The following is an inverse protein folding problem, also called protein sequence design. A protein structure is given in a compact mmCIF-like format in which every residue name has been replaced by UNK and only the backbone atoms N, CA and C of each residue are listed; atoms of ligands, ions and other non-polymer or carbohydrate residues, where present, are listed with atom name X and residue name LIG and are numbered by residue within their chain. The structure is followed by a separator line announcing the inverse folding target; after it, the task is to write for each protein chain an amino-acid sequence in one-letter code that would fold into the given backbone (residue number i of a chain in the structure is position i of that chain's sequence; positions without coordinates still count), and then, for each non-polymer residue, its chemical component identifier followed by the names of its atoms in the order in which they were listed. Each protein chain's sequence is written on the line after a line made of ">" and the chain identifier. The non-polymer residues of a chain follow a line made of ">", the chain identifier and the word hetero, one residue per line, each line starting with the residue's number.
data_IF_788949680340
#
_entry.id   IF_788949680340
#
_cell.length_a   1.000
_cell.length_b   1.000
_cell.length_c   1.000
_cell.angle_alpha   90.00
_cell.angle_beta   90.00
_cell.angle_gamma   90.00
#
_symmetry.space_group_name_H-M   'P 1'
#
loop_
_entity.id
_entity.type
_entity.pdbx_description
1 polymer ?
#
# COMPACT_ATOMS: atom_id res chain seq x y z
N UNK A 1 9.19 24.44 3.48
CA UNK A 1 8.98 23.88 2.02
C UNK A 1 7.61 23.16 2.39
N UNK A 2 6.54 23.23 1.36
CA UNK A 2 5.35 22.94 1.53
C UNK A 2 5.49 21.28 1.17
N UNK A 3 4.83 20.26 1.90
CA UNK A 3 4.16 19.42 2.09
C UNK A 3 4.10 18.49 0.82
N UNK A 4 3.28 19.73 -0.12
CA UNK A 4 3.82 19.17 -1.50
C UNK A 4 4.60 18.68 -2.37
N UNK A 5 5.64 20.11 -2.06
CA UNK A 5 7.01 19.94 -2.51
C UNK A 5 8.00 18.99 -2.20
N UNK A 6 7.95 18.79 -0.42
CA UNK A 6 8.56 17.48 0.05
C UNK A 6 8.21 16.40 -1.13
N UNK A 7 6.81 15.94 -0.88
CA UNK A 7 6.34 14.51 -1.31
C UNK A 7 7.29 14.38 -2.62
N UNK A 8 6.82 15.11 -3.71
CA UNK A 8 7.69 15.59 -4.51
C UNK A 8 8.84 15.22 -4.68
N UNK A 9 9.41 15.92 -3.83
CA UNK A 9 11.48 15.29 -4.00
C UNK A 9 11.51 14.33 -3.02
N UNK A 10 10.76 13.67 -2.28
CA UNK A 10 10.67 12.44 -1.85
C UNK A 10 11.15 11.18 -2.64
N UNK A 11 9.64 11.44 -4.12
CA UNK A 11 9.55 10.77 -4.88
C UNK A 11 10.41 10.65 -5.90
N UNK A 12 11.28 11.76 -6.41
CA UNK A 12 12.36 11.90 -7.30
C UNK A 12 13.41 11.64 -6.59
N UNK A 13 13.68 11.51 -5.58
CA UNK A 13 14.60 10.92 -4.47
C UNK A 13 15.03 9.16 -5.03
N UNK A 14 13.21 8.79 -4.06
CA UNK A 14 13.09 7.50 -4.45
C UNK A 14 13.15 6.64 -5.64
N UNK A 15 13.47 7.34 -6.92
CA UNK A 15 13.22 7.25 -7.82
C UNK A 15 15.06 7.21 -8.82
N UNK A 16 15.81 8.05 -8.47
CA UNK A 16 17.22 8.10 -8.58
C UNK A 16 17.77 6.86 -7.27
N UNK A 17 17.37 6.67 -6.20
CA UNK A 17 17.64 5.45 -5.20
C UNK A 17 17.61 3.99 -6.18
N UNK A 18 16.47 3.90 -6.28
CA UNK A 18 15.79 2.30 -7.46
C UNK A 18 15.68 1.58 -6.66
N UNK A 19 15.21 0.22 -7.08
CA UNK A 19 14.05 -0.73 -6.43
C UNK A 19 14.07 -1.32 -4.87
N UNK A 20 15.11 -0.60 -4.25
CA UNK A 20 15.11 -0.44 -2.99
C UNK A 20 14.05 0.65 -2.05
N UNK A 21 13.99 1.76 -3.09
CA UNK A 21 13.34 2.80 -2.60
C UNK A 21 12.03 3.06 -2.78
N UNK A 22 11.43 2.37 -4.04
CA UNK A 22 10.19 2.47 -4.64
C UNK A 22 8.76 2.21 -3.67
N UNK A 23 8.94 1.51 -2.16
CA UNK A 23 8.75 1.82 -0.85
C UNK A 23 7.65 2.69 -1.02
N UNK A 24 8.92 4.04 -0.87
CA UNK A 24 8.50 5.19 -1.02
C UNK A 24 7.39 6.05 -1.95
N UNK A 25 7.53 5.43 -3.34
CA UNK A 25 6.66 5.86 -3.88
C UNK A 25 5.34 5.35 -3.47
N UNK A 26 4.94 4.04 -3.14
CA UNK A 26 3.73 3.50 -2.55
C UNK A 26 3.13 4.46 -1.46
N UNK A 27 4.50 4.23 -0.64
CA UNK A 27 3.66 5.66 0.55
C UNK A 27 3.01 6.56 0.53
N UNK A 28 3.68 7.34 -0.59
CA UNK A 28 2.77 8.64 -1.09
C UNK A 28 1.80 8.12 -1.59
N UNK A 29 1.46 7.36 -2.14
CA UNK A 29 0.52 7.19 -3.05
C UNK A 29 -0.83 6.61 -2.46
N UNK A 30 -0.42 6.15 -1.06
CA UNK A 30 -1.68 5.20 -0.42
C UNK A 30 -2.10 5.43 0.90
N UNK A 31 -0.98 6.79 1.30
CA UNK A 31 -1.29 7.40 2.62
C UNK A 31 -1.70 8.65 2.44
N UNK A 32 -1.67 9.73 1.65
CA UNK A 32 -2.06 10.65 1.11
C UNK A 32 -3.30 10.64 0.71
N UNK A 33 -4.05 12.20 0.80
CA UNK A 33 -5.59 12.20 0.56
C UNK A 33 -5.56 12.38 -1.31
N UNK A 34 -6.25 12.72 -1.82
CA UNK A 34 -6.40 12.71 -3.16
C UNK A 34 -5.99 14.17 -3.47
N UNK A 35 -6.18 15.38 -2.39
CA UNK A 35 -5.83 16.62 -2.19
C UNK A 35 -4.16 16.76 -2.63
N UNK A 36 -3.51 15.71 -1.70
CA UNK A 36 -2.75 15.97 -1.44
C UNK A 36 -1.55 14.94 -2.37
N UNK A 37 -1.99 14.22 -2.82
CA UNK A 37 -0.95 13.53 -3.89
C UNK A 37 -1.62 14.45 -5.01
N UNK A 38 -2.43 15.04 -5.71
CA UNK A 38 -2.77 15.79 -6.61
C UNK A 38 -1.80 17.21 -6.77
N UNK A 39 -2.01 17.55 -4.73
CA UNK A 39 -0.70 18.75 -4.85
C UNK A 39 0.30 18.51 -5.18
N UNK A 40 1.23 17.12 -4.65
CA UNK A 40 2.17 16.50 -4.31
C UNK A 40 2.66 16.46 -6.07
N UNK A 41 1.77 15.72 -7.29
CA UNK A 41 2.02 15.69 -8.68
C UNK A 41 2.12 16.91 -9.18
N UNK A 42 1.73 17.93 -8.87
CA UNK A 42 1.44 19.66 -9.52
C UNK A 42 2.99 19.88 -9.00
N UNK A 43 2.98 19.94 -7.86
CA UNK A 43 4.68 20.40 -6.79
C UNK A 43 5.87 19.62 -7.57
N UNK A 44 5.65 18.42 -8.40
CA UNK A 44 6.25 17.62 -9.01
C UNK A 44 7.12 18.19 -10.40
N UNK A 45 5.86 18.56 -11.26
CA UNK A 45 6.00 19.32 -12.53
C UNK A 45 6.76 20.73 -12.10
N UNK A 46 6.43 21.51 -11.41
CA UNK A 46 7.12 23.05 -11.02
C UNK A 46 8.38 22.28 -10.71
N UNK A 47 8.72 21.55 -10.09
CA UNK A 47 10.39 21.33 -9.57
C UNK A 47 11.36 20.88 -10.79
N UNK A 48 10.30 19.88 -10.96
CA UNK A 48 11.70 18.92 -12.18
C UNK A 48 10.92 18.81 -13.93
N UNK A 49 9.70 19.84 -13.96
CA UNK A 49 9.49 19.98 -15.33
C UNK A 49 8.61 18.80 -16.14
N UNK A 50 9.04 17.70 -14.92
CA UNK A 50 8.24 16.24 -15.29
C UNK A 50 6.96 15.87 -14.90
N UNK A 51 6.19 14.88 -15.58
CA UNK A 51 5.29 14.31 -14.04
C UNK A 51 6.05 13.65 -13.42
N UNK A 52 5.04 12.69 -12.36
CA UNK A 52 5.27 11.32 -11.57
C UNK A 52 5.59 10.44 -12.18
N UNK A 53 4.43 10.47 -13.11
CA UNK A 53 4.00 9.22 -13.47
C UNK A 53 4.99 8.97 -14.86
N UNK A 54 5.40 9.91 -15.52
CA UNK A 54 6.52 9.78 -16.69
C UNK A 54 7.73 8.85 -16.53
N UNK A 55 8.14 9.76 -15.24
CA UNK A 55 9.36 9.32 -14.40
C UNK A 55 9.17 8.13 -13.75
N UNK A 56 8.30 7.82 -13.17
CA UNK A 56 8.00 5.84 -12.99
C UNK A 56 8.12 5.53 -14.34
N UNK A 57 7.07 5.76 -15.24
CA UNK A 57 7.20 5.20 -16.24
C UNK A 57 8.51 4.57 -17.02
N UNK A 58 8.93 5.81 -16.98
CA UNK A 58 10.64 5.09 -17.92
C UNK A 58 11.55 4.76 -16.65
N UNK A 59 11.60 5.20 -15.36
CA UNK A 59 12.66 4.84 -14.69
C UNK A 59 12.62 3.05 -13.69
N UNK A 60 11.27 3.10 -13.52
CA UNK A 60 10.93 1.78 -13.19
C UNK A 60 10.37 0.15 -14.61
N UNK A 61 11.06 -0.46 -14.30
CA UNK A 61 10.80 -1.71 -15.61
C UNK A 61 10.20 -2.91 -14.81
N UNK A 62 9.60 -3.94 -15.52
CA UNK A 62 9.05 -5.11 -15.00
C UNK A 62 7.56 -4.97 -14.85
N UNK A 63 7.31 -5.93 -13.63
CA UNK A 63 5.86 -5.92 -13.16
C UNK A 63 5.47 -4.96 -11.96
N UNK A 64 6.31 -4.20 -12.01
CA UNK A 64 5.55 -3.33 -10.86
C UNK A 64 5.54 -1.93 -11.35
N UNK A 65 6.09 -1.88 -12.67
CA UNK A 65 5.79 -0.59 -13.27
C UNK A 65 4.42 -0.01 -13.54
N UNK A 66 3.37 -1.32 -13.43
CA UNK A 66 1.66 -0.88 -14.09
C UNK A 66 1.33 -0.53 -12.94
N UNK A 67 1.87 -1.24 -11.91
CA UNK A 67 1.45 -1.13 -10.52
C UNK A 67 1.26 0.55 -9.85
N UNK A 68 2.73 0.59 -10.05
CA UNK A 68 3.51 2.08 -8.89
C UNK A 68 2.80 3.26 -10.40
N UNK A 69 2.55 2.94 -11.71
CA UNK A 69 2.01 4.18 -12.23
C UNK A 69 0.82 4.35 -11.75
N UNK A 70 -0.01 3.19 -11.97
CA UNK A 70 -1.16 3.35 -11.43
C UNK A 70 -1.62 4.15 -10.25
N UNK A 71 -1.03 3.61 -8.92
CA UNK A 71 -0.97 4.19 -7.85
C UNK A 71 -0.44 5.60 -7.74
N UNK A 72 0.25 6.57 -8.34
CA UNK A 72 0.83 7.56 -8.23
C UNK A 72 -0.35 8.48 -8.97
N UNK A 73 -1.18 7.99 -10.16
CA UNK A 73 -1.93 8.65 -10.77
C UNK A 73 -2.71 8.79 -10.02
N UNK A 74 -3.41 8.32 -9.03
CA UNK A 74 -4.86 7.95 -8.11
C UNK A 74 -5.39 9.57 -8.02
N UNK A 75 -6.32 9.39 -8.21
CA UNK A 75 -7.16 10.72 -7.61
C UNK A 75 -8.56 10.18 -7.06
N UNK A 76 -8.42 9.64 -6.03
CA UNK A 76 -9.98 8.67 -5.32
C UNK A 76 -11.06 9.24 -4.98
N UNK A 77 -11.92 8.52 -4.74
CA UNK A 77 -13.10 9.51 -4.04
C UNK A 77 -13.21 9.23 -2.47
N UNK A 78 -13.17 10.00 -1.84
CA UNK A 78 -12.66 10.02 0.24
C UNK A 78 -14.02 9.92 0.18
N UNK A 79 -14.99 10.31 -0.37
CA UNK A 79 -16.70 9.57 0.56
C UNK A 79 -16.67 8.77 1.17
N UNK A 80 -18.01 8.41 2.49
CA UNK A 80 -18.05 7.54 2.79
C UNK A 80 -18.99 6.14 1.96
N UNK A 81 -19.38 6.64 0.79
CA UNK A 81 -20.40 5.54 -0.49
C UNK A 81 -19.39 4.72 -0.38
N UNK A 82 -20.04 3.09 -0.36
CA UNK A 82 -19.73 1.82 -0.03
C UNK A 82 -20.61 0.83 -1.36
N UNK A 83 -20.50 0.29 -2.21
CA UNK A 83 -21.44 -0.33 -3.08
C UNK A 83 -21.34 -2.19 -2.13
N UNK A 84 -21.84 -2.59 -1.77
CA UNK A 84 -21.52 -3.95 -1.16
C UNK A 84 -21.68 -4.86 -2.36
N UNK A 85 -22.07 -4.56 -3.58
CA UNK A 85 -22.77 -5.92 -4.10
C UNK A 85 -20.98 -5.32 -4.98
N UNK A 86 -20.81 -4.58 -5.59
CA UNK A 86 -19.61 -4.31 -5.95
C UNK A 86 -18.47 -4.70 -5.16
N UNK A 87 -18.45 -4.37 -3.84
CA UNK A 87 -17.31 -4.98 -3.18
C UNK A 87 -17.18 -6.64 -3.24
N UNK A 88 -18.78 -7.30 -3.24
CA UNK A 88 -18.44 -8.43 -2.77
C UNK A 88 -17.85 -9.35 -4.47
N UNK A 89 -18.29 -8.37 -5.05
CA UNK A 89 -17.72 -8.94 -6.91
C UNK A 89 -16.28 -9.18 -7.00
N UNK A 90 -15.82 -7.65 -6.71
CA UNK A 90 -14.78 -6.88 -6.25
C UNK A 90 -13.16 -7.97 -5.45
N UNK A 91 -14.00 -8.55 -4.40
CA UNK A 91 -13.34 -9.61 -3.35
C UNK A 91 -13.23 -11.14 -4.11
N UNK A 92 -14.28 -11.52 -4.52
CA UNK A 92 -13.91 -12.72 -5.87
C UNK A 92 -13.04 -12.33 -6.57
N UNK A 93 -13.24 -11.64 -7.37
CA UNK A 93 -11.55 -10.87 -8.27
C UNK A 93 -10.22 -10.76 -7.75
N UNK A 94 -10.32 -10.51 -6.49
CA UNK A 94 -8.98 -10.08 -5.75
C UNK A 94 -8.94 -11.34 -5.16
N UNK A 95 -9.43 -12.38 -4.61
CA UNK A 95 -9.28 -13.61 -4.12
C UNK A 95 -8.77 -14.51 -4.88
N UNK A 96 -9.59 -14.89 -6.58
CA UNK A 96 -9.23 -15.71 -7.52
C UNK A 96 -7.70 -15.09 -7.93
N UNK A 97 -7.44 -13.67 -8.19
CA UNK A 97 -6.33 -13.87 -8.51
C UNK A 97 -5.16 -13.68 -7.28
N UNK A 98 -5.45 -13.74 -6.10
CA UNK A 98 -4.52 -14.34 -5.04
C UNK A 98 -4.45 -15.95 -5.40
N UNK A 99 -5.11 -17.09 -5.61
CA UNK A 99 -5.23 -18.13 -6.35
C UNK A 99 -4.82 -18.60 -7.40
N UNK A 100 -3.93 -17.58 -8.19
CA UNK A 100 -3.75 -17.40 -9.88
C UNK A 100 -2.14 -17.02 -9.60
N UNK A 101 -1.80 -16.50 -8.35
CA UNK A 101 -0.60 -15.79 -8.15
C UNK A 101 1.02 -16.22 -8.86
N UNK A 102 0.62 -17.75 -8.63
CA UNK A 102 1.97 -18.89 -9.46
C UNK A 102 1.78 -18.78 -10.80
N UNK A 103 1.17 -18.54 -11.36
CA UNK A 103 0.87 -18.57 -12.82
C UNK A 103 0.90 -16.50 -13.50
N UNK A 104 0.40 -15.59 -12.88
CA UNK A 104 0.33 -14.62 -13.14
C UNK A 104 0.54 -13.47 -11.58
N UNK A 105 1.40 -13.04 -11.45
CA UNK A 105 1.74 -11.88 -10.34
C UNK A 105 0.40 -11.51 -10.23
N UNK A 106 0.06 -11.01 -9.14
CA UNK A 106 -1.10 -9.90 -8.65
C UNK A 106 -0.88 -8.64 -8.95
N UNK A 107 0.10 -8.22 -8.99
CA UNK A 107 0.85 -6.93 -9.63
C UNK A 107 0.34 -6.49 -10.97
N UNK A 108 0.52 -7.74 -11.86
CA UNK A 108 0.30 -7.75 -13.01
C UNK A 108 -1.16 -7.69 -13.75
N UNK A 109 -2.25 -7.81 -12.26
CA UNK A 109 -3.12 -8.46 -13.10
C UNK A 109 -4.00 -6.67 -13.15
N UNK A 110 -4.66 -6.40 -14.28
CA UNK A 110 -5.03 -5.31 -14.09
C UNK A 110 -6.65 -5.08 -13.38
N UNK A 111 -7.20 -6.12 -13.36
CA UNK A 111 -8.46 -5.70 -12.31
C UNK A 111 -7.96 -5.55 -11.11
N UNK A 112 -6.69 -5.96 -10.31
CA UNK A 112 -6.82 -5.72 -8.98
C UNK A 112 -5.57 -4.52 -9.12
N UNK A 113 -5.10 -3.54 -10.33
CA UNK A 113 -5.02 -2.84 -10.31
C UNK A 113 -6.15 -1.82 -10.17
N UNK A 114 -6.69 -2.38 -10.99
CA UNK A 114 -7.70 -0.92 -11.16
C UNK A 114 -8.58 -0.84 -9.71
N UNK A 115 -8.60 -2.03 -8.96
CA UNK A 115 -9.52 -1.99 -7.74
C UNK A 115 -8.68 -1.35 -6.73
N UNK A 116 -7.46 -1.57 -6.55
CA UNK A 116 -6.25 -1.12 -5.66
C UNK A 116 -5.97 0.41 -5.80
N UNK A 117 -5.88 1.03 -7.09
CA UNK A 117 -5.73 2.43 -7.70
C UNK A 117 -7.08 3.03 -7.70
N UNK A 118 -8.21 2.69 -7.71
CA UNK A 118 -9.66 3.48 -8.31
C UNK A 118 -10.62 3.51 -7.17
N UNK A 119 -10.54 2.49 -6.01
CA UNK A 119 -11.58 2.04 -5.16
C UNK A 119 -11.28 3.36 -3.58
N UNK A 120 -12.43 4.30 -3.29
CA UNK A 120 -12.23 4.75 -2.42
C UNK A 120 -11.54 4.07 -0.98
N UNK A 121 -11.53 4.71 0.47
CA UNK A 121 -10.42 3.70 1.27
C UNK A 121 -11.81 2.80 1.76
N UNK A 122 -13.10 3.57 2.53
CA UNK A 122 -14.09 2.94 2.36
C UNK A 122 -14.44 1.87 1.67
N UNK A 123 -14.32 1.60 0.46
CA UNK A 123 -14.59 0.73 -0.03
C UNK A 123 -13.76 -0.28 -0.51
N UNK A 124 -11.83 -0.23 -0.48
CA UNK A 124 -11.26 -1.06 -0.11
C UNK A 124 -11.48 -1.73 0.75
N UNK A 125 -11.98 -1.14 1.97
CA UNK A 125 -11.96 -1.65 3.49
C UNK A 125 -13.23 -2.57 3.60
N UNK A 126 -14.14 -2.58 2.61
CA UNK A 126 -15.21 -3.31 2.38
C UNK A 126 -15.01 -4.41 1.55
N UNK A 127 -14.34 -4.49 0.29
CA UNK A 127 -13.49 -5.45 -0.49
C UNK A 127 -12.80 -6.49 0.68
N UNK A 128 -11.61 -6.00 0.73
CA UNK A 128 -10.91 -6.63 2.16
C UNK A 128 -11.67 -7.23 2.90
N UNK A 129 -12.66 -6.93 3.66
CA UNK A 129 -13.72 -7.76 4.57
C UNK A 129 -14.57 -9.13 4.18
N UNK A 130 -14.67 -8.61 2.63
CA UNK A 130 -15.81 -9.65 2.48
C UNK A 130 -14.97 -10.37 1.48
N UNK A 131 -13.78 -10.51 0.76
CA UNK A 131 -12.66 -11.46 0.49
C UNK A 131 -12.33 -12.60 1.92
N UNK A 132 -11.67 -11.65 3.05
CA UNK A 132 -11.89 -12.53 4.28
C UNK A 132 -12.76 -13.41 4.39
N UNK A 133 -13.96 -12.90 4.40
CA UNK A 133 -15.14 -14.03 4.70
C UNK A 133 -15.65 -15.21 3.03
N UNK A 134 -15.15 -14.68 2.35
CA UNK A 134 -15.40 -15.80 1.31
C UNK A 134 -14.14 -17.30 1.27
N UNK A 135 -13.15 -16.21 1.85
CA UNK A 135 -11.63 -17.41 2.32
C UNK A 135 -11.50 -17.53 3.55
N UNK A 136 -12.26 -18.79 4.06
CA UNK A 136 -11.48 -19.00 5.93
C UNK A 136 -10.08 -19.89 5.67
N UNK A 137 -9.28 -19.52 4.41
CA UNK A 137 -8.18 -20.18 4.42
C UNK A 137 -6.80 -19.64 4.55
N UNK A 138 -6.44 -20.16 5.65
CA UNK A 138 -5.30 -19.15 6.29
C UNK A 138 -3.95 -18.77 5.69
N UNK A 139 -4.10 -19.39 4.17
CA UNK A 139 -3.12 -18.55 3.29
C UNK A 139 -3.47 -17.48 2.04
N UNK A 140 -4.96 -17.22 1.95
CA UNK A 140 -5.34 -16.07 1.83
C UNK A 140 -5.10 -14.63 2.53
N UNK A 141 -5.40 -15.08 3.88
CA UNK A 141 -4.83 -13.75 4.85
C UNK A 141 -3.54 -13.74 4.92
N UNK A 142 -2.53 -14.11 5.03
CA UNK A 142 -0.96 -14.30 4.51
C UNK A 142 -0.51 -13.51 3.25
N UNK A 143 -1.48 -13.66 1.99
CA UNK A 143 -1.22 -13.33 1.12
C UNK A 143 -1.43 -11.84 0.96
N UNK A 144 -3.12 -11.71 0.86
CA UNK A 144 -2.98 -9.95 1.59
C UNK A 144 -2.91 -9.37 2.37
N UNK A 145 -2.49 -10.05 3.97
CA UNK A 145 -1.34 -9.15 4.58
C UNK A 145 -0.25 -9.10 4.20
N UNK A 146 0.62 -10.28 2.97
CA UNK A 146 1.79 -9.42 2.34
C UNK A 146 1.84 -8.77 1.25
N UNK A 147 0.53 -8.50 0.76
CA UNK A 147 0.32 -7.48 -0.02
C UNK A 147 -0.18 -5.93 0.51
N UNK A 148 -0.42 -5.87 1.59
CA UNK A 148 -0.78 -4.71 2.26
C UNK A 148 0.44 -4.64 2.99
N UNK A 149 1.57 -5.67 3.53
CA UNK A 149 2.64 -6.01 4.42
C UNK A 149 3.81 -6.05 3.86
N UNK A 150 3.97 -5.78 2.36
CA UNK A 150 5.12 -5.34 1.85
C UNK A 150 5.62 -4.07 2.15
N UNK A 151 5.27 -3.17 2.75
CA UNK A 151 5.45 -2.09 3.83
C UNK A 151 5.64 -2.47 5.28
N UNK A 152 5.69 -3.66 5.47
CA UNK A 152 6.21 -3.94 6.96
C UNK A 152 7.45 -5.07 6.81
N UNK A 153 8.00 -5.41 5.81
CA UNK A 153 9.25 -6.07 5.54
C UNK A 153 10.16 -5.00 5.28
N UNK A 154 9.76 -3.96 4.95
CA UNK A 154 11.28 -2.91 4.34
C UNK A 154 11.19 -1.85 5.34
N UNK A 155 10.48 -1.46 6.49
CA UNK A 155 10.63 -0.32 6.95
C UNK A 155 9.93 -0.72 8.75
N UNK A 156 10.31 -2.18 9.40
CA UNK A 156 9.49 -2.51 10.37
C UNK A 156 11.08 -2.14 11.55
N UNK A 157 12.02 -1.95 11.33
CA UNK A 157 13.77 -1.84 12.03
C UNK A 157 13.10 -0.34 12.93
N UNK A 158 13.19 0.16 11.49
CA UNK A 158 12.95 1.86 11.24
C UNK A 158 11.59 2.70 12.51
N UNK A 159 10.53 1.92 12.07
CA UNK A 159 9.27 1.54 12.96
C UNK A 159 9.41 1.58 14.39
N UNK A 160 9.85 0.15 14.89
CA UNK A 160 10.19 -0.39 15.79
C UNK A 160 11.29 1.02 17.01
N UNK A 161 12.18 1.53 16.05
CA UNK A 161 13.03 2.20 16.72
C UNK A 161 12.50 3.92 16.92
N UNK A 162 11.90 4.00 16.36
CA UNK A 162 11.16 5.34 15.97
C UNK A 162 9.89 5.34 17.10
N UNK A 163 9.13 4.51 17.10
CA UNK A 163 8.00 4.02 17.80
C UNK A 163 8.78 4.24 19.50
N UNK A 164 9.67 3.41 19.76
CA UNK A 164 10.83 3.19 21.43
C UNK A 164 10.92 4.72 21.84
N UNK A 165 11.55 5.61 20.37
CA UNK A 165 12.00 7.08 21.01
C UNK A 165 10.88 7.68 21.37
N UNK A 166 9.77 7.70 20.70
CA UNK A 166 8.77 8.82 21.12
C UNK A 166 7.79 7.74 22.77
N UNK A 167 7.76 6.76 22.94
CA UNK A 167 6.82 6.01 23.59
C UNK A 167 7.49 5.90 24.78
N UNK A 168 9.37 5.26 24.95
CA UNK A 168 10.23 4.73 25.46
C UNK A 168 9.39 3.15 26.22
N UNK A 169 8.44 2.65 25.40
CA UNK A 169 8.23 1.32 25.27
C UNK A 169 8.41 0.80 23.55
N UNK A 170 8.69 -0.24 24.11
CA UNK A 170 8.39 -1.08 22.84
C UNK A 170 7.42 -1.47 22.33
N UNK A 171 7.39 -1.59 20.78
CA UNK A 171 6.52 -1.67 19.76
C UNK A 171 5.42 -3.11 19.82
N UNK A 172 6.37 -4.25 20.21
CA UNK A 172 5.75 -5.27 20.43
C UNK A 172 5.30 -5.38 22.23
N UNK A 173 5.84 -4.82 22.97
CA UNK A 173 5.40 -5.17 24.44
C UNK A 173 4.24 -4.07 24.36
N UNK A 174 3.82 -3.34 23.82
CA UNK A 174 2.35 -2.33 23.66
C UNK A 174 1.49 -3.60 23.52
N UNK A 175 2.00 -4.24 21.89
CA UNK A 175 0.80 -4.77 21.56
C UNK A 175 0.19 -6.33 22.35
N UNK A 176 1.62 -6.87 23.09
CA UNK A 176 1.22 -7.89 24.20
C UNK A 176 0.10 -7.24 24.78
N UNK A 177 0.31 -6.14 25.88
CA UNK A 177 -0.68 -5.36 26.60
C UNK A 177 -1.95 -4.65 25.70
N UNK A 178 -1.80 -4.80 24.61
CA UNK A 178 -3.53 -4.19 24.11
C UNK A 178 -4.41 -4.84 23.34
N UNK A 179 -3.38 -5.88 22.59
CA UNK A 179 -3.96 -7.05 21.71
C UNK A 179 -4.25 -8.41 22.30
N UNK A 180 -5.32 -9.25 21.99
CA UNK A 180 -5.31 -10.55 23.05
C UNK A 180 -5.80 -11.64 21.78
N UNK A 181 -5.37 -13.02 22.32
CA UNK A 181 -5.92 -14.30 21.57
C UNK A 181 -4.99 -14.58 20.24
N UNK A 182 -5.31 -14.69 19.66
CA UNK A 182 -5.03 -15.10 17.60
C UNK A 182 -4.64 -14.16 17.33
N UNK A 183 -4.96 -12.58 17.64
CA UNK A 183 -4.85 -11.33 16.58
C UNK A 183 -2.97 -10.99 17.09
N UNK A 184 -3.46 -11.01 18.52
CA UNK A 184 -2.14 -10.65 18.99
C UNK A 184 -1.11 -11.54 18.78
N UNK A 185 -1.14 -12.50 18.58
CA UNK A 185 0.00 -13.56 18.06
C UNK A 185 0.01 -13.19 16.42
N UNK A 186 -1.14 -13.01 15.76
CA UNK A 186 -0.71 -12.75 14.74
C UNK A 186 0.05 -11.35 14.54
N UNK A 187 -0.44 -10.21 14.91
CA UNK A 187 0.52 -8.95 15.10
C UNK A 187 1.77 -8.65 15.70
N UNK A 188 2.34 -10.00 16.53
CA UNK A 188 3.74 -10.29 17.05
C UNK A 188 4.48 -11.15 15.73
N UNK A 189 3.96 -11.98 15.16
CA UNK A 189 4.66 -12.65 14.24
C UNK A 189 4.70 -11.37 12.74
N UNK A 190 3.81 -10.98 13.02
CA UNK A 190 3.89 -9.64 11.81
C UNK A 190 5.07 -8.89 11.81
N UNK A 191 5.00 -8.29 12.66
CA UNK A 191 6.44 -7.62 13.48
C UNK A 191 7.91 -8.16 13.67
N UNK A 192 8.05 -9.30 13.84
CA UNK A 192 9.02 -10.34 13.98
C UNK A 192 9.74 -10.59 12.83
N UNK A 193 9.36 -10.25 11.48
CA UNK A 193 9.93 -11.00 10.36
C UNK A 193 10.24 -9.76 9.75
N UNK A 194 10.56 -8.35 10.06
CA UNK A 194 11.59 -7.27 9.73
C UNK A 194 12.73 -7.30 10.58
N UNK A 195 13.61 -8.48 11.31
CA UNK A 195 14.69 -8.46 12.09
C UNK A 195 15.42 -9.05 11.38
#
# INVERSE_FOLDING_TARGET
>A
MHPWERDARLAKEALKKGPSSYGVLIEIACTRSSEELLGARKAYHSLFDHSIEEDVASHIHGIDRKLLVALVSAYRYEGPKVKDDTAKSEAKTLSNAIKNDEKKPIVEDDEVIRILATRSKPHLQAVLDEALRIDVDKNIKKSLTRVIITRADIDMKEIKAEYNNLYGVSLPQKIEETAKGNYKDFLLTLIARGD
#
